data_IF_518593009503
#
_entry.id   IF_518593009503
#
_cell.length_a   1.000
_cell.length_b   1.000
_cell.length_c   1.000
_cell.angle_alpha   90.00
_cell.angle_beta   90.00
_cell.angle_gamma   90.00
#
_symmetry.space_group_name_H-M   'P 1'
#
loop_
_entity.id
_entity.type
_entity.pdbx_description
1 polymer ?
#
# COMPACT_ATOMS: atom_id res chain seq x y z
N UNK A 1 9.74 16.00 6.75
CA UNK A 1 10.12 14.97 7.19
C UNK A 1 8.92 14.09 6.36
N UNK A 2 9.36 13.54 5.55
CA UNK A 2 8.54 12.70 4.46
C UNK A 2 7.85 11.28 5.41
N UNK A 3 6.98 11.51 5.76
CA UNK A 3 6.01 9.99 6.55
C UNK A 3 6.43 8.89 6.09
N UNK A 4 7.23 9.13 4.53
CA UNK A 4 7.66 7.64 4.20
C UNK A 4 8.45 7.14 4.27
N UNK A 5 8.61 6.54 5.01
CA UNK A 5 10.38 5.64 5.61
C UNK A 5 10.96 5.46 4.18
N UNK A 6 10.92 5.97 3.08
CA UNK A 6 12.09 5.50 1.86
C UNK A 6 12.64 6.76 2.03
N UNK A 7 14.22 6.53 1.73
CA UNK A 7 15.41 7.61 1.61
C UNK A 7 15.21 6.83 -0.41
N UNK A 8 14.87 7.67 -1.21
CA UNK A 8 15.12 7.69 -2.70
C UNK A 8 16.21 7.70 -2.87
N UNK A 9 16.98 7.29 -3.01
CA UNK A 9 18.41 7.72 -3.92
C UNK A 9 18.75 7.75 -5.15
N UNK A 10 18.92 8.74 -5.53
CA UNK A 10 19.64 8.50 -7.11
C UNK A 10 21.08 8.41 -7.33
N UNK A 11 21.19 7.10 -7.92
CA UNK A 11 22.14 6.76 -8.45
C UNK A 11 22.62 7.47 -10.05
N UNK A 12 23.60 8.17 -10.27
CA UNK A 12 23.85 9.16 -11.18
C UNK A 12 23.68 8.37 -12.77
N UNK A 13 23.43 7.00 -13.02
CA UNK A 13 23.52 6.51 -13.94
C UNK A 13 22.18 6.34 -14.99
N UNK A 14 21.08 6.52 -14.61
CA UNK A 14 20.39 6.89 -14.60
C UNK A 14 18.68 7.33 -14.33
N UNK A 15 18.50 8.60 -15.29
CA UNK A 15 17.59 9.91 -14.53
C UNK A 15 15.91 9.13 -14.71
N UNK A 16 15.48 7.99 -15.22
CA UNK A 16 14.15 7.67 -15.21
C UNK A 16 14.34 6.55 -14.05
N UNK A 17 15.57 6.28 -13.28
CA UNK A 17 15.43 4.83 -12.62
C UNK A 17 15.95 5.89 -10.78
N UNK A 18 15.01 5.07 -10.03
CA UNK A 18 15.19 5.24 -8.07
C UNK A 18 15.50 4.41 -7.78
N UNK A 19 15.86 4.09 -6.90
CA UNK A 19 16.66 3.52 -5.58
C UNK A 19 15.88 3.62 -4.60
N UNK A 20 15.03 2.52 -3.89
CA UNK A 20 13.98 2.69 -2.88
C UNK A 20 14.61 1.91 -1.82
N UNK A 21 14.84 2.60 -0.42
CA UNK A 21 15.33 1.81 0.69
C UNK A 21 14.47 1.66 1.44
N UNK A 22 14.09 0.55 2.04
CA UNK A 22 13.09 0.14 2.85
C UNK A 22 13.85 -0.28 4.42
N UNK A 23 13.69 0.95 4.96
CA UNK A 23 13.62 1.29 6.77
C UNK A 23 13.04 0.49 7.92
N UNK A 24 13.04 0.07 8.65
CA UNK A 24 12.42 -0.38 10.22
C UNK A 24 12.11 0.65 10.49
N UNK A 25 11.96 2.03 10.59
CA UNK A 25 11.53 2.72 11.23
C UNK A 25 9.95 2.84 11.12
N UNK A 26 9.58 2.74 11.93
CA UNK A 26 7.45 2.88 11.93
C UNK A 26 6.72 4.09 12.34
N UNK A 27 6.10 4.70 11.80
CA UNK A 27 5.16 5.96 12.19
C UNK A 27 3.67 5.33 11.87
N UNK A 28 2.91 6.33 13.02
CA UNK A 28 1.80 5.76 13.19
C UNK A 28 0.86 7.59 13.19
N UNK A 29 -0.77 8.08 12.73
CA UNK A 29 -1.12 8.65 13.04
C UNK A 29 -0.25 10.22 12.81
N UNK A 30 0.02 10.06 11.31
CA UNK A 30 0.87 11.34 11.08
C UNK A 30 2.36 11.74 11.93
N UNK A 31 2.61 10.97 12.08
CA UNK A 31 3.80 11.09 12.86
C UNK A 31 4.24 10.70 14.27
N UNK A 32 2.38 11.14 14.74
CA UNK A 32 2.63 11.31 16.02
C UNK A 32 3.50 9.98 16.79
N UNK A 33 2.80 8.78 16.42
CA UNK A 33 3.51 7.81 17.42
C UNK A 33 4.82 7.23 16.34
N UNK A 34 6.02 7.05 16.94
CA UNK A 34 7.28 6.70 16.18
C UNK A 34 8.01 5.50 17.07
N UNK A 35 8.63 4.42 16.13
CA UNK A 35 8.95 3.17 16.63
C UNK A 35 9.93 2.55 15.42
N UNK A 36 10.44 1.53 16.19
CA UNK A 36 11.12 0.66 14.99
C UNK A 36 10.29 -0.57 15.15
N UNK A 37 10.19 -1.33 13.89
CA UNK A 37 9.83 -2.75 13.85
C UNK A 37 10.95 -3.59 13.17
N UNK A 38 11.78 -4.33 14.34
CA UNK A 38 13.19 -4.96 13.42
C UNK A 38 13.03 -5.89 12.64
N UNK A 39 12.88 -5.61 11.19
CA UNK A 39 13.02 -6.56 9.97
C UNK A 39 12.11 -6.10 8.89
N UNK A 40 11.42 -5.01 9.45
CA UNK A 40 10.01 -4.79 8.91
C UNK A 40 10.53 -4.18 7.10
N UNK A 41 12.04 -3.52 7.14
CA UNK A 41 12.18 -3.04 5.60
C UNK A 41 12.53 -4.33 4.95
N UNK A 42 13.04 -5.21 5.23
CA UNK A 42 13.32 -6.72 4.52
C UNK A 42 11.86 -7.32 4.41
N UNK A 43 10.47 -7.65 4.73
CA UNK A 43 9.41 -7.93 4.66
C UNK A 43 8.72 -6.86 3.72
N UNK A 44 9.00 -5.70 4.05
CA UNK A 44 7.89 -4.88 3.07
C UNK A 44 8.59 -4.76 1.57
N UNK A 45 10.25 -4.71 1.55
CA UNK A 45 10.53 -4.63 0.26
C UNK A 45 10.50 -5.89 -0.54
N UNK A 46 11.05 -7.23 0.16
CA UNK A 46 10.48 -8.17 -0.72
C UNK A 46 8.62 -8.67 -0.64
N UNK A 47 8.00 -8.46 -0.20
CA UNK A 47 6.85 -8.63 -0.13
C UNK A 47 6.28 -7.95 -1.58
N UNK A 48 6.37 -6.61 -1.40
CA UNK A 48 6.39 -5.82 -2.23
C UNK A 48 6.98 -6.11 -3.49
N UNK A 49 7.84 -6.12 -3.70
CA UNK A 49 8.67 -6.95 -5.15
C UNK A 49 7.83 -8.41 -6.04
N UNK A 50 7.51 -8.78 -4.63
CA UNK A 50 6.60 -10.36 -4.86
C UNK A 50 5.38 -10.33 -5.74
N UNK A 51 4.80 -9.33 -5.12
CA UNK A 51 3.58 -8.85 -5.42
C UNK A 51 3.24 -8.25 -7.13
N UNK A 52 4.28 -7.07 -7.17
CA UNK A 52 4.03 -6.89 -8.27
C UNK A 52 4.64 -7.29 -9.58
N UNK A 53 5.52 -7.96 -9.24
CA UNK A 53 5.71 -9.31 -10.23
C UNK A 53 4.54 -10.30 -10.32
N UNK A 54 3.54 -10.84 -9.70
CA UNK A 54 2.46 -11.22 -9.61
C UNK A 54 1.85 -10.32 -10.77
N UNK A 55 1.37 -9.12 -10.32
CA UNK A 55 0.83 -8.20 -10.81
C UNK A 55 1.36 -8.17 -12.30
N UNK A 56 2.26 -7.65 -12.56
CA UNK A 56 2.95 -7.40 -14.33
C UNK A 56 2.19 -8.46 -15.04
N UNK A 57 2.57 -9.93 -14.01
CA UNK A 57 2.10 -11.22 -14.98
C UNK A 57 0.80 -11.29 -15.41
N UNK A 58 -0.25 -10.71 -14.64
CA UNK A 58 -1.83 -10.41 -14.90
C UNK A 58 -1.73 -8.93 -15.47
N UNK A 59 -0.99 -8.38 -16.51
CA UNK A 59 -0.98 -7.11 -17.00
C UNK A 59 -1.94 -5.75 -16.10
N UNK A 60 -0.92 -5.95 -14.89
CA UNK A 60 -1.35 -4.48 -14.05
C UNK A 60 0.51 -3.97 -14.39
N UNK A 61 0.69 -2.77 -14.67
CA UNK A 61 2.01 -2.08 -15.21
C UNK A 61 2.16 -1.63 -13.74
N UNK A 62 3.89 -1.73 -13.29
CA UNK A 62 4.01 -1.65 -12.29
C UNK A 62 5.40 -0.44 -12.18
N UNK A 63 5.50 0.20 -11.54
CA UNK A 63 7.13 1.11 -11.30
C UNK A 63 8.49 0.01 -10.79
N UNK A 64 8.03 -0.82 -11.03
CA UNK A 64 8.56 -2.26 -10.32
C UNK A 64 10.02 -2.62 -11.50
N UNK A 65 11.02 -2.32 -11.22
CA UNK A 65 12.33 -2.70 -12.55
C UNK A 65 13.03 -3.74 -11.70
N UNK A 66 13.68 -4.17 -10.74
CA UNK A 66 14.56 -5.26 -10.38
C UNK A 66 15.07 -4.82 -8.77
N UNK A 67 14.76 -5.89 -8.36
CA UNK A 67 15.24 -6.20 -6.86
C UNK A 67 16.92 -6.29 -6.54
N UNK A 68 17.64 -5.22 -5.71
CA UNK A 68 18.50 -4.95 -5.78
C UNK A 68 19.59 -5.39 -4.50
N UNK A 69 18.73 -5.62 -3.01
CA UNK A 69 19.42 -6.33 -2.05
C UNK A 69 17.45 -6.51 -1.27
N UNK A 70 17.60 -7.01 -0.07
CA UNK A 70 16.62 -7.27 1.02
C UNK A 70 16.00 -6.55 0.93
N UNK A 71 16.74 -5.23 0.75
CA UNK A 71 15.84 -4.05 1.13
C UNK A 71 15.79 -2.98 0.25
N UNK A 72 16.89 -2.92 -0.85
CA UNK A 72 16.73 -2.13 -1.83
C UNK A 72 16.21 -2.44 -3.04
N UNK A 73 15.29 -1.90 -3.87
CA UNK A 73 14.55 -2.04 -5.05
C UNK A 73 14.56 -1.00 -5.92
N UNK A 74 14.61 -1.34 -7.43
CA UNK A 74 15.82 0.02 -8.57
C UNK A 74 14.05 -0.24 -8.94
N UNK A 75 13.36 1.16 -9.40
CA UNK A 75 12.14 1.27 -9.44
C UNK A 75 12.05 2.49 -10.76
N UNK A 76 10.90 2.69 -11.87
CA UNK A 76 10.69 3.74 -12.54
C UNK A 76 10.83 4.70 -11.62
N UNK A 77 11.22 5.96 -12.26
CA UNK A 77 11.13 7.08 -11.92
C UNK A 77 9.69 7.91 -12.06
N UNK A 78 8.70 7.27 -11.64
CA UNK A 78 7.27 8.30 -11.82
C UNK A 78 6.88 9.10 -11.79
N UNK A 79 6.25 10.39 -12.38
CA UNK A 79 5.55 11.48 -11.42
C UNK A 79 4.49 11.03 -10.74
N UNK A 80 4.34 10.96 -9.48
CA UNK A 80 3.38 10.53 -8.55
C UNK A 80 2.02 11.46 -8.31
N UNK A 81 1.11 10.46 -8.83
CA UNK A 81 -0.33 11.19 -8.45
C UNK A 81 -1.06 11.45 -7.37
N UNK A 82 -0.77 12.86 -6.99
CA UNK A 82 -0.97 13.09 -5.58
C UNK A 82 -2.20 12.60 -4.73
N UNK A 83 -2.76 11.43 -5.33
CA UNK A 83 -3.42 11.17 -4.14
C UNK A 83 -3.01 9.48 -3.50
N UNK A 84 -3.37 9.25 -2.29
CA UNK A 84 -4.18 7.80 -1.95
C UNK A 84 -5.36 7.08 -2.32
N UNK A 85 -4.84 6.35 -2.76
CA UNK A 85 -5.90 5.54 -3.23
C UNK A 85 -6.53 4.01 -2.59
N UNK A 86 -7.73 3.56 -1.63
CA UNK A 86 -8.01 3.03 -0.55
C UNK A 86 -9.11 2.38 -1.61
N UNK A 87 -8.57 0.83 -1.50
CA UNK A 87 -10.06 -0.22 -1.86
C UNK A 87 -10.19 -1.13 0.11
N UNK A 88 -11.09 -0.72 0.55
CA UNK A 88 -11.82 -1.53 1.18
C UNK A 88 -12.70 -2.53 1.32
N UNK A 89 -12.86 -4.00 1.41
CA UNK A 89 -13.28 -5.00 1.40
C UNK A 89 -14.45 -5.28 2.47
N UNK A 90 -13.61 -5.39 4.01
CA UNK A 90 -14.37 -5.52 5.31
C UNK A 90 -14.11 -3.71 5.84
N UNK A 91 -14.85 -3.64 6.77
CA UNK A 91 -15.18 -2.47 7.73
C UNK A 91 -13.88 -2.60 9.00
N UNK A 92 -13.19 -1.28 8.33
CA UNK A 92 -12.02 -1.54 9.46
C UNK A 92 -11.46 0.01 9.73
N UNK A 93 -10.56 0.34 10.91
CA UNK A 93 -10.22 1.75 11.07
C UNK A 93 -10.93 2.58 10.84
N UNK A 94 -10.59 3.82 9.96
CA UNK A 94 -10.86 5.06 10.27
C UNK A 94 -12.18 5.00 9.31
N UNK A 95 -12.53 3.67 8.23
CA UNK A 95 -13.99 3.95 7.91
C UNK A 95 -14.85 3.35 8.95
N UNK A 96 -14.47 2.11 9.82
CA UNK A 96 -15.38 1.76 10.89
C UNK A 96 -15.81 3.10 11.68
N UNK A 97 -14.80 3.79 12.43
CA UNK A 97 -14.62 5.07 13.23
C UNK A 97 -15.80 6.37 12.62
N UNK A 98 -15.64 5.96 11.24
CA UNK A 98 -16.36 7.69 10.53
C UNK A 98 -17.62 7.06 10.08
N UNK A 99 -17.57 6.20 9.67
CA UNK A 99 -19.56 5.58 9.54
C UNK A 99 -20.13 4.43 10.79
N UNK A 100 -19.49 4.59 11.99
CA UNK A 100 -20.27 3.86 12.65
C UNK A 100 -20.37 2.48 12.80
N UNK A 101 -20.07 1.65 12.00
CA UNK A 101 -19.80 0.73 11.37
C UNK A 101 -18.89 -0.77 12.19
N UNK A 102 -19.52 -1.93 12.50
CA UNK A 102 -18.81 -2.39 13.38
C UNK A 102 -17.57 -2.89 12.14
N UNK A 103 -16.26 -2.82 13.08
CA UNK A 103 -15.06 -3.53 12.58
C UNK A 103 -15.65 -5.04 12.05
N UNK A 104 -14.82 -5.46 11.27
CA UNK A 104 -15.08 -6.96 10.56
C UNK A 104 -16.33 -6.88 9.93
N UNK A 105 -17.19 -5.98 9.65
CA UNK A 105 -18.64 -6.02 9.06
C UNK A 105 -18.15 -6.40 7.26
N UNK A 106 -18.09 -7.15 6.87
CA UNK A 106 -18.01 -7.17 5.47
C UNK A 106 -18.88 -6.76 4.47
N UNK A 107 -18.45 -5.85 3.47
CA UNK A 107 -18.95 -4.64 2.73
C UNK A 107 -19.63 -5.34 1.64
N UNK A 108 -20.99 -4.90 1.48
CA UNK A 108 -21.34 -5.64 0.29
C UNK A 108 -20.82 -5.66 -0.97
N UNK A 109 -20.25 -4.60 -1.05
CA UNK A 109 -19.45 -4.39 -2.72
C UNK A 109 -17.55 -3.89 -2.07
N UNK A 110 -16.65 -3.95 -2.54
CA UNK A 110 -15.72 -3.28 -2.44
C UNK A 110 -15.73 -1.58 -2.21
N UNK A 111 -15.26 -1.27 -1.95
CA UNK A 111 -15.13 0.57 -1.49
C UNK A 111 -14.17 1.50 -1.73
N UNK A 112 -14.09 2.15 -3.11
CA UNK A 112 -12.78 3.18 -3.16
C UNK A 112 -12.92 4.54 -2.36
N UNK A 113 -12.06 4.57 -2.15
CA UNK A 113 -11.71 6.09 -1.26
C UNK A 113 -10.53 6.73 -1.84
N UNK A 114 -10.36 8.24 -2.17
CA UNK A 114 -9.22 8.95 -2.76
C UNK A 114 -8.73 9.76 -1.63
N UNK A 115 -7.43 9.86 -0.75
CA UNK A 115 -7.34 10.95 -0.03
C UNK A 115 -5.87 12.22 -1.01
N UNK A 116 -6.77 13.62 -0.76
CA UNK A 116 -5.43 13.69 -0.99
C UNK A 116 -4.00 14.13 -0.67
N UNK A 117 -2.71 14.00 -1.46
CA UNK A 117 -1.48 13.22 -0.52
C UNK A 117 -1.07 15.23 -0.33
N UNK A 118 -1.14 15.28 0.73
CA UNK A 118 -0.77 16.94 1.34
C UNK A 118 -0.45 17.04 3.29
N UNK A 119 0.67 16.50 3.01
CA UNK A 119 1.09 16.17 4.62
C UNK A 119 0.41 17.27 5.71
N UNK A 120 0.80 18.47 5.25
CA UNK A 120 0.03 19.30 6.43
C UNK A 120 -1.02 19.83 6.35
N UNK A 121 -2.09 18.95 5.85
CA UNK A 121 -3.26 19.29 5.57
C UNK A 121 -4.20 17.57 6.53
N UNK A 122 -3.24 16.61 6.64
CA UNK A 122 -3.29 15.54 7.10
C UNK A 122 -3.87 14.57 6.17
N UNK A 123 -3.61 14.73 4.74
CA UNK A 123 -4.05 13.90 3.34
C UNK A 123 -5.42 13.80 4.27
N UNK A 124 -6.28 14.48 3.60
CA UNK A 124 -7.86 14.89 3.78
C UNK A 124 -8.63 14.14 2.58
N UNK A 125 -9.31 13.31 2.81
CA UNK A 125 -10.50 12.41 2.01
C UNK A 125 -11.24 13.04 1.14
N UNK A 126 -11.22 13.08 0.00
CA UNK A 126 -11.85 13.71 -1.14
C UNK A 126 -12.44 12.69 -1.77
N UNK A 127 -13.80 12.93 -3.02
CA UNK A 127 -14.17 12.38 -3.93
C UNK A 127 -13.16 13.21 -5.01
N UNK A 128 -13.44 11.84 -6.29
CA UNK A 128 -13.30 11.65 -7.40
C UNK A 128 -13.46 13.05 -7.99
N UNK A 129 -14.29 14.38 -8.25
CA UNK A 129 -14.87 15.29 -8.51
C UNK A 129 -14.16 16.28 -7.91
N UNK A 130 -13.36 16.46 -6.89
CA UNK A 130 -13.03 17.20 -6.04
C UNK A 130 -11.42 16.79 -6.43
N UNK A 131 -11.06 15.92 -6.94
CA UNK A 131 -9.49 15.56 -7.30
C UNK A 131 -9.13 16.20 -8.99
N UNK A 132 -10.58 15.98 -9.29
CA UNK A 132 -10.24 16.77 -10.83
C UNK A 132 -10.55 18.15 -10.47
N UNK A 133 -11.18 18.72 -9.94
CA UNK A 133 -11.59 20.29 -9.98
C UNK A 133 -10.10 21.19 -9.14
N UNK A 134 -9.67 20.13 -8.35
CA UNK A 134 -7.96 20.76 -7.50
C UNK A 134 -7.16 20.69 -8.80
N UNK A 135 -6.95 19.79 -9.87
CA UNK A 135 -6.31 19.34 -10.52
C UNK A 135 -4.96 18.18 -10.06
N UNK A 136 -5.47 17.46 -9.35
CA UNK A 136 -4.85 16.62 -8.39
C UNK A 136 -4.31 15.28 -9.85
N UNK A 137 -5.71 14.74 -10.19
CA UNK A 137 -5.78 14.29 -11.26
C UNK A 137 -6.87 14.21 -12.75
N UNK A 138 -7.08 14.20 -13.90
CA UNK A 138 -7.41 14.60 -14.91
C UNK A 138 -8.67 13.49 -14.65
N UNK A 139 -9.54 13.48 -15.22
CA UNK A 139 -10.99 12.72 -15.19
C UNK A 139 -10.40 10.70 -15.97
N UNK A 140 -10.16 11.03 -17.26
CA UNK A 140 -8.98 9.92 -17.54
C UNK A 140 -7.92 9.11 -16.35
N UNK A 141 -7.75 9.77 -15.93
CA UNK A 141 -6.42 9.03 -15.22
C UNK A 141 -7.98 8.58 -14.10
N UNK A 142 -8.75 9.39 -13.36
CA UNK A 142 -9.45 8.63 -12.09
C UNK A 142 -9.86 7.53 -12.76
N UNK A 143 -10.77 7.46 -14.29
CA UNK A 143 -11.15 6.46 -14.55
C UNK A 143 -10.08 5.40 -14.97
N UNK A 144 -9.04 5.40 -15.39
CA UNK A 144 -8.06 4.50 -15.13
C UNK A 144 -7.30 4.01 -14.13
N UNK A 145 -7.04 4.98 -13.13
CA UNK A 145 -6.86 4.46 -11.84
C UNK A 145 -7.37 3.66 -11.10
N UNK A 146 -8.94 3.70 -11.20
CA UNK A 146 -10.16 3.01 -10.75
C UNK A 146 -10.35 1.59 -11.47
N UNK A 147 -10.33 2.09 -12.40
CA UNK A 147 -10.24 0.42 -13.01
C UNK A 147 -9.04 -0.81 -12.61
N UNK A 148 -7.52 0.03 -12.53
CA UNK A 148 -6.71 -0.66 -12.27
C UNK A 148 -6.63 -1.12 -10.70
N UNK A 149 -7.13 -0.29 -9.62
CA UNK A 149 -7.33 -0.51 -8.10
C UNK A 149 -8.26 -1.49 -8.35
N UNK A 150 -9.72 -1.62 -8.86
CA UNK A 150 -10.40 -2.58 -8.89
C UNK A 150 -10.17 -4.19 -9.41
N UNK A 151 -8.83 -4.34 -10.11
CA UNK A 151 -8.18 -5.43 -10.53
C UNK A 151 -7.55 -5.95 -10.09
N UNK A 152 -7.02 -4.97 -9.37
CA UNK A 152 -5.88 -5.35 -8.07
C UNK A 152 -6.60 -5.83 -7.30
N UNK A 153 -7.28 -5.21 -6.60
CA UNK A 153 -8.40 -6.10 -5.49
C UNK A 153 -8.49 -7.34 -5.82
N UNK A 154 -9.29 -7.59 -6.72
CA UNK A 154 -10.03 -8.91 -7.02
C UNK A 154 -8.32 -9.77 -7.25
N UNK A 155 -7.16 -9.52 -7.72
CA UNK A 155 -5.90 -10.70 -7.89
C UNK A 155 -5.34 -10.49 -6.19
N UNK A 156 -5.67 -9.74 -5.41
CA UNK A 156 -5.31 -9.80 -4.13
C UNK A 156 -5.66 -10.34 -3.26
N UNK A 157 -7.35 -10.39 -3.09
CA UNK A 157 -7.81 -10.90 -2.90
C UNK A 157 -7.60 -12.34 -2.50
N UNK A 158 -8.23 -13.13 -4.11
CA UNK A 158 -7.93 -14.22 -4.43
C UNK A 158 -6.56 -14.67 -3.82
N UNK A 159 -5.46 -14.20 -4.09
CA UNK A 159 -4.20 -14.64 -3.74
C UNK A 159 -4.01 -15.05 -2.21
N UNK A 160 -4.29 -13.76 -1.07
CA UNK A 160 -3.71 -14.47 -0.07
C UNK A 160 -5.24 -14.70 0.77
N UNK A 161 -6.26 -15.30 0.02
CA UNK A 161 -7.39 -15.79 0.40
C UNK A 161 -6.39 -17.50 0.18
N UNK A 162 -5.99 -17.61 -0.54
CA UNK A 162 -5.31 -19.20 -1.16
C UNK A 162 -3.86 -19.47 0.06
N UNK A 163 -3.69 -18.51 0.78
CA UNK A 163 -3.05 -18.06 1.77
C UNK A 163 -3.43 -18.26 3.23
N UNK A 164 -4.77 -18.17 3.33
CA UNK A 164 -5.61 -18.06 4.74
C UNK A 164 -5.17 -16.72 5.12
N UNK A 165 -5.56 -15.89 4.36
CA UNK A 165 -5.28 -14.63 5.02
C UNK A 165 -6.81 -13.72 3.82
N UNK A 166 -7.09 -12.85 4.93
CA UNK A 166 -8.02 -11.99 4.65
C UNK A 166 -7.87 -10.82 4.39
N UNK A 167 -7.43 -10.21 3.01
CA UNK A 167 -7.53 -8.91 2.65
C UNK A 167 -8.27 -7.51 3.15
N UNK A 168 -8.40 -7.10 3.99
CA UNK A 168 -9.48 -6.20 4.68
C UNK A 168 -9.54 -5.03 3.96
N UNK A 169 -8.42 -4.11 3.77
CA UNK A 169 -7.77 -3.14 2.87
C UNK A 169 -6.50 -2.70 2.34
N UNK A 170 -6.43 -2.11 1.51
CA UNK A 170 -5.03 -1.49 0.88
C UNK A 170 -5.12 -0.32 0.64
N UNK A 171 -4.04 0.54 0.99
CA UNK A 171 -3.46 2.05 0.56
C UNK A 171 -2.05 1.58 -0.95
N UNK A 172 -3.30 2.13 -1.97
CA UNK A 172 -1.89 2.14 -2.95
C UNK A 172 -1.18 3.71 -3.64
N UNK A 173 -0.43 3.93 -4.47
CA UNK A 173 -0.74 5.00 -4.64
C UNK A 173 0.02 4.88 -6.70
N UNK A 174 -0.25 5.82 -7.39
CA UNK A 174 -0.29 5.44 -9.44
C UNK A 174 0.57 6.75 -9.29
N UNK A 175 1.49 6.51 -10.51
CA UNK A 175 2.43 7.34 -11.03
C UNK A 175 2.16 7.40 -12.55
N UNK A 176 2.48 8.94 -12.55
CA UNK A 176 2.70 9.10 -14.97
C UNK A 176 3.78 8.72 -15.09
N UNK A 177 4.08 7.50 -16.01
CA UNK A 177 5.15 7.05 -16.32
C UNK A 177 5.32 6.95 -18.10
N UNK A 178 5.63 7.81 -19.06
CA UNK A 178 5.58 7.93 -20.38
C UNK A 178 4.18 7.82 -21.10
N UNK A 179 3.49 8.98 -20.58
CA UNK A 179 1.99 8.48 -20.72
C UNK A 179 0.93 8.27 -20.11
N UNK A 180 1.28 6.85 -19.62
CA UNK A 180 0.39 6.29 -18.77
C UNK A 180 0.53 5.79 -17.31
N UNK A 181 -0.38 5.62 -17.31
CA UNK A 181 -0.24 5.41 -15.39
C UNK A 181 -0.44 4.24 -14.95
N UNK A 182 0.70 3.57 -13.77
CA UNK A 182 1.31 2.47 -13.52
C UNK A 182 0.69 2.71 -11.93
N UNK A 183 1.06 1.38 -11.46
CA UNK A 183 1.02 1.24 -9.86
C UNK A 183 2.49 1.64 -9.53
N UNK A 184 2.44 2.14 -8.23
CA UNK A 184 3.97 3.07 -7.75
C UNK A 184 3.99 2.72 -6.31
N UNK A 185 4.17 2.86 -5.41
CA UNK A 185 4.83 3.00 -4.13
C UNK A 185 4.56 1.34 -3.51
N UNK A 186 4.25 0.84 -2.68
CA UNK A 186 4.16 -0.37 -1.84
C UNK A 186 3.48 -1.14 -1.78
N UNK A 187 3.04 -2.45 -2.12
CA UNK A 187 1.88 -3.51 -0.92
C UNK A 187 2.52 -3.96 -0.04
N UNK A 188 2.49 -3.45 0.93
CA UNK A 188 2.90 -4.90 2.38
C UNK A 188 2.44 -4.40 4.02
N UNK A 189 2.68 -4.98 4.75
CA UNK A 189 1.91 -4.72 5.87
C UNK A 189 1.80 -3.31 6.72
N UNK A 190 2.47 -2.10 5.84
CA UNK A 190 2.32 -0.89 6.62
C UNK A 190 1.05 -0.67 5.91
N UNK A 191 0.70 -0.62 4.21
CA UNK A 191 0.01 -0.01 3.36
C UNK A 191 -1.55 -1.10 3.26
N UNK A 192 -1.32 -2.38 3.38
CA UNK A 192 -2.58 -3.25 3.67
C UNK A 192 -3.05 -3.45 5.57
N UNK A 193 -4.39 -3.94 5.27
CA UNK A 193 -4.88 -4.51 6.89
C UNK A 193 -4.93 -5.92 6.59
N UNK A 194 -4.11 -6.96 6.86
CA UNK A 194 -4.23 -8.33 6.54
C UNK A 194 -4.82 -9.28 7.91
N UNK A 195 -5.74 -10.09 7.88
CA UNK A 195 -6.23 -10.95 9.28
C UNK A 195 -6.02 -12.31 8.94
N UNK A 196 -5.93 -13.01 9.46
CA UNK A 196 -6.06 -14.30 9.47
C UNK A 196 -7.13 -15.03 9.32
N UNK A 197 -7.82 -15.46 8.62
CA UNK A 197 -8.86 -15.97 8.14
C UNK A 197 -9.87 -17.06 8.71
N UNK A 198 -8.98 -17.22 9.84
CA UNK A 198 -9.57 -18.42 10.99
C UNK A 198 -9.52 -17.69 12.52
N UNK A 199 -8.53 -17.06 12.71
CA UNK A 199 -8.54 -15.82 13.94
C UNK A 199 -8.73 -14.88 13.85
N UNK A 200 -9.21 -13.96 12.98
CA UNK A 200 -8.95 -12.89 12.68
C UNK A 200 -8.39 -12.11 13.51
N UNK A 201 -6.71 -12.86 13.74
CA UNK A 201 -5.85 -11.91 13.96
C UNK A 201 -5.27 -10.99 13.51
N UNK A 202 -4.10 -10.17 13.86
CA UNK A 202 -3.84 -8.90 12.90
C UNK A 202 -2.60 -9.40 12.23
N UNK A 203 -2.34 -9.38 11.15
CA UNK A 203 -1.01 -9.89 10.87
C UNK A 203 -0.13 -8.66 9.73
N UNK A 204 -0.43 -7.24 10.26
CA UNK A 204 0.31 -6.07 9.58
C UNK A 204 -0.09 -5.36 10.83
N UNK A 205 0.22 -3.85 10.30
CA UNK A 205 1.25 -2.55 11.23
C UNK A 205 -0.44 -2.16 12.05
N UNK A 206 -1.35 -2.74 12.16
CA UNK A 206 -2.48 -2.21 13.42
C UNK A 206 -1.82 -3.20 14.51
N UNK A 207 -0.98 -3.73 14.67
CA UNK A 207 -0.52 -4.85 15.97
C UNK A 207 0.18 -3.05 16.44
N UNK A 208 1.14 -2.40 15.73
CA UNK A 208 1.89 -0.87 16.35
C UNK A 208 0.97 -0.15 16.58
N UNK A 209 0.33 0.06 15.60
CA UNK A 209 -0.95 1.69 15.93
C UNK A 209 -1.57 1.21 16.81
N UNK A 210 -2.17 0.23 17.28
CA UNK A 210 -2.99 0.00 18.69
C UNK A 210 -2.35 -0.65 19.59
N UNK A 211 -0.85 -1.01 19.94
CA UNK A 211 0.06 -1.38 20.83
C UNK A 211 -1.27 -2.52 21.21
N UNK A 212 -1.30 -3.93 20.30
CA UNK A 212 -1.67 -5.21 20.39
C UNK A 212 -0.22 -6.03 20.51
N UNK A 213 0.95 -5.52 20.65
CA UNK A 213 2.29 -6.17 20.81
C UNK A 213 2.65 -7.67 19.37
N UNK A 214 3.63 -7.98 19.73
CA UNK A 214 4.30 -9.18 18.63
C UNK A 214 3.80 -8.97 17.31
N UNK A 215 4.06 -7.51 16.69
CA UNK A 215 4.01 -7.04 15.63
C UNK A 215 5.14 -7.51 15.21
N UNK A 216 6.48 -7.98 15.25
CA UNK A 216 7.71 -8.13 14.37
C UNK A 216 6.99 -9.63 13.93
N UNK A 217 6.53 -10.60 14.63
CA UNK A 217 6.07 -12.02 14.70
C UNK A 217 5.11 -11.86 13.55
N UNK A 218 4.11 -10.53 13.78
CA UNK A 218 3.13 -10.45 12.60
C UNK A 218 3.56 -10.22 11.34
N UNK A 219 4.47 -9.44 11.09
CA UNK A 219 5.08 -9.31 9.76
C UNK A 219 6.05 -10.75 8.89
N UNK A 220 6.63 -11.30 10.11
CA UNK A 220 7.01 -12.73 9.81
C UNK A 220 6.38 -13.63 9.50
N UNK A 221 4.83 -13.73 9.88
CA UNK A 221 4.11 -14.73 9.56
C UNK A 221 3.41 -14.65 8.10
N UNK A 222 2.89 -13.15 8.02
CA UNK A 222 2.53 -13.26 6.71
C UNK A 222 3.32 -13.29 5.39
N UNK A 223 4.88 -12.66 5.83
CA UNK A 223 5.77 -12.90 5.08
C UNK A 223 6.56 -14.53 5.00
N UNK A 224 6.14 -15.67 5.61
CA UNK A 224 5.92 -16.80 5.87
C UNK A 224 4.81 -17.31 4.86
N UNK A 225 3.44 -16.87 5.46
CA UNK A 225 2.51 -17.08 4.33
C UNK A 225 2.16 -17.46 2.71
N UNK A 226 3.26 -16.41 2.40
CA UNK A 226 3.28 -15.93 0.85
C UNK A 226 4.55 -16.78 0.37
N UNK A 227 5.06 -17.62 1.12
CA UNK A 227 6.49 -18.55 0.15
C UNK A 227 7.82 -17.71 0.51
N UNK A 228 8.20 -16.84 0.84
CA UNK A 228 8.93 -15.21 1.31
C UNK A 228 9.77 -16.17 2.32
N UNK A 229 9.77 -16.81 3.52
CA UNK A 229 10.84 -17.30 4.42
C UNK A 229 11.50 -18.62 4.10
#
# INVERSE_FOLDING_TARGET
VDRRQRQMCIRDRNPDVLIVDYKDDATAFNGVKKGTIVGKGVVNNRMTNHIFKMLEEKGIPTHFIEELSDRETAVKKVEIVPLEVIVRNVAAGSFSKKLGIEEGFRLLSPTLEFSYKNDELGDPMINDYYAVAIGAATREEIDKITELVFKINEILVDYFKSVKVDLIDFKVEFGRYKGQIILADEISPDTCRFWDSETHEKLDKDRFRRDLGHVEEAYEEIYRRIGLA
#
